data_IF_932882092355
#
_entry.id   IF_932882092355
#
_cell.length_a   1.000
_cell.length_b   1.000
_cell.length_c   1.000
_cell.angle_alpha   90.00
_cell.angle_beta   90.00
_cell.angle_gamma   90.00
#
_symmetry.space_group_name_H-M   'P 1'
#
loop_
_entity.id
_entity.type
_entity.pdbx_description
1 polymer ?
#
# COMPACT_ATOMS: atom_id res chain seq x y z
N UNK A 1 -2.54 12.13 -16.66
CA UNK A 1 -3.24 10.73 -16.56
C UNK A 1 -4.78 11.53 -16.88
N UNK A 2 -5.33 13.03 -16.41
CA UNK A 2 -6.37 13.14 -16.19
C UNK A 2 -6.75 13.46 -17.76
N UNK A 3 -5.72 14.60 -18.38
CA UNK A 3 -6.10 14.46 -19.49
C UNK A 3 -5.90 13.64 -20.94
N UNK A 4 -4.78 12.94 -20.60
CA UNK A 4 -4.76 12.21 -21.76
C UNK A 4 -5.86 10.49 -21.48
N UNK A 5 -6.02 10.30 -20.38
CA UNK A 5 -6.80 9.18 -20.31
C UNK A 5 -8.50 9.52 -20.01
N UNK A 6 -9.10 10.39 -20.71
CA UNK A 6 -10.19 11.09 -20.45
C UNK A 6 -11.02 10.66 -19.29
N UNK A 7 -10.27 11.56 -18.45
CA UNK A 7 -10.69 11.62 -16.63
C UNK A 7 -10.55 10.38 -15.79
N UNK A 8 -9.07 9.58 -16.38
CA UNK A 8 -8.34 8.60 -15.15
C UNK A 8 -7.55 7.68 -16.42
N UNK A 9 -7.09 6.62 -15.83
CA UNK A 9 -6.02 5.62 -16.25
C UNK A 9 -7.10 4.59 -16.75
N UNK A 10 -6.88 3.77 -17.72
CA UNK A 10 -7.76 2.67 -17.72
C UNK A 10 -7.42 1.60 -17.25
N UNK A 11 -6.28 1.35 -16.55
CA UNK A 11 -6.20 0.53 -15.40
C UNK A 11 -5.16 0.41 -14.36
N UNK A 12 -5.36 0.64 -13.14
CA UNK A 12 -4.52 1.35 -12.01
C UNK A 12 -4.24 -0.05 -11.45
N UNK A 13 -2.53 -0.65 -11.29
CA UNK A 13 -2.33 -2.00 -10.74
C UNK A 13 -1.30 -1.38 -9.75
N UNK A 14 -1.56 -1.94 -8.13
CA UNK A 14 -1.09 -1.25 -6.82
C UNK A 14 -0.87 -2.71 -6.40
N UNK A 15 -0.06 -2.70 -4.94
CA UNK A 15 -0.01 -3.41 -4.04
C UNK A 15 0.77 -2.78 -2.96
N UNK A 16 0.11 -3.19 -1.26
CA UNK A 16 0.03 -2.53 -0.60
C UNK A 16 1.81 -2.82 0.35
N UNK A 17 2.30 -1.54 0.65
CA UNK A 17 2.99 -1.57 1.53
C UNK A 17 3.28 -1.68 3.18
N UNK A 18 4.15 -1.67 3.63
CA UNK A 18 3.65 -2.20 5.29
C UNK A 18 3.11 -1.42 5.94
N UNK A 19 3.13 -0.07 5.72
CA UNK A 19 2.14 0.85 5.98
C UNK A 19 0.42 0.50 5.59
N UNK A 20 0.45 0.01 4.66
CA UNK A 20 -0.72 0.04 3.83
C UNK A 20 -0.78 0.85 3.25
N UNK A 21 0.10 1.69 2.62
CA UNK A 21 0.42 3.14 1.82
C UNK A 21 -0.73 3.16 0.86
N UNK A 22 -1.51 3.70 0.00
CA UNK A 22 -1.72 3.65 -1.34
C UNK A 22 -0.56 4.65 -2.07
N UNK A 23 -0.41 4.48 -3.05
CA UNK A 23 0.67 5.00 -3.97
C UNK A 23 1.90 5.68 -2.86
N UNK A 24 2.65 6.50 -2.28
CA UNK A 24 3.43 7.06 -1.39
C UNK A 24 2.27 8.05 -0.22
N UNK A 25 1.16 7.82 -0.59
CA UNK A 25 0.42 8.45 0.43
C UNK A 25 0.47 7.10 1.99
N UNK A 26 1.27 7.65 2.73
CA UNK A 26 1.29 7.30 4.12
C UNK A 26 0.32 7.39 5.33
N UNK A 27 -0.12 6.46 6.34
CA UNK A 27 -0.68 7.12 7.23
C UNK A 27 0.33 8.03 7.95
N UNK A 28 0.17 9.10 7.92
CA UNK A 28 1.21 10.34 8.39
C UNK A 28 -0.11 11.44 8.52
N UNK A 29 0.09 12.13 9.80
CA UNK A 29 -0.88 13.15 10.32
C UNK A 29 -1.52 14.25 9.22
N UNK A 30 0.18 14.43 8.28
CA UNK A 30 -0.63 15.29 7.02
C UNK A 30 -2.01 14.55 6.12
N UNK A 31 -2.56 13.12 6.03
CA UNK A 31 -2.96 12.46 5.22
C UNK A 31 -4.04 12.00 6.41
N UNK A 32 -3.70 11.91 7.54
CA UNK A 32 -5.07 11.78 8.38
C UNK A 32 -6.27 12.75 8.57
N UNK A 33 -7.53 12.42 8.27
CA UNK A 33 -8.40 13.26 8.05
C UNK A 33 -9.79 12.15 8.17
N UNK A 34 -11.21 12.81 9.08
CA UNK A 34 -12.10 12.29 9.02
C UNK A 34 -13.07 12.55 8.03
N UNK A 35 -12.80 13.21 7.03
CA UNK A 35 -13.26 13.65 5.97
C UNK A 35 -12.94 12.28 4.55
N UNK A 36 -13.32 11.60 4.52
CA UNK A 36 -12.90 10.45 3.49
C UNK A 36 -13.09 10.86 2.02
N UNK A 37 -14.69 11.75 1.75
CA UNK A 37 -14.32 12.49 0.43
C UNK A 37 -12.81 13.01 0.24
N UNK A 38 -12.32 14.10 1.07
CA UNK A 38 -11.32 15.48 0.74
C UNK A 38 -10.24 14.02 0.79
N UNK A 39 -9.91 13.14 1.56
CA UNK A 39 -8.31 11.88 1.54
C UNK A 39 -8.71 11.60 -0.07
N UNK A 40 -10.34 11.05 -0.65
CA UNK A 40 -9.79 10.28 -2.22
C UNK A 40 -9.57 11.66 -3.06
N UNK A 41 -9.93 12.61 -2.61
CA UNK A 41 -9.53 14.18 -3.75
C UNK A 41 -8.58 14.18 -3.46
N UNK A 42 -7.62 13.78 -2.86
CA UNK A 42 -6.04 14.68 -2.84
C UNK A 42 -5.18 14.09 -4.09
N UNK A 43 -4.89 15.53 -4.86
CA UNK A 43 -4.01 15.00 -6.05
C UNK A 43 -2.52 14.22 -6.11
N UNK A 44 -2.05 14.49 -7.04
CA UNK A 44 -0.32 13.65 -7.24
C UNK A 44 0.58 15.17 -5.87
N UNK A 45 1.20 14.49 -5.51
CA UNK A 45 2.04 15.60 -4.68
C UNK A 45 3.66 15.29 -4.50
N UNK A 46 4.49 15.98 -3.82
CA UNK A 46 5.52 15.54 -3.57
C UNK A 46 5.23 15.40 -1.94
N UNK A 47 5.70 14.09 -1.55
CA UNK A 47 5.64 13.64 0.39
C UNK A 47 7.02 13.61 0.67
N UNK A 48 6.79 13.30 2.43
CA UNK A 48 7.90 12.57 2.97
C UNK A 48 7.25 11.41 3.20
N UNK A 49 8.30 10.31 2.90
CA UNK A 49 7.93 9.00 3.16
C UNK A 49 7.71 8.60 5.21
N UNK A 50 7.36 7.56 5.36
CA UNK A 50 6.85 7.21 6.27
C UNK A 50 8.13 6.40 6.94
N UNK A 51 8.98 6.69 7.83
CA UNK A 51 9.99 5.65 8.24
C UNK A 51 9.97 4.25 7.44
N UNK A 52 8.46 3.45 7.79
CA UNK A 52 8.41 1.91 7.71
C UNK A 52 8.51 1.75 6.23
N UNK A 53 8.22 2.99 5.33
CA UNK A 53 8.18 3.12 3.88
C UNK A 53 9.43 3.01 3.44
N UNK A 54 10.17 3.75 3.62
CA UNK A 54 11.92 3.86 4.04
C UNK A 54 12.63 2.48 4.21
N UNK A 55 12.12 2.11 4.81
CA UNK A 55 13.34 1.01 5.28
C UNK A 55 12.07 -0.19 4.48
N UNK A 56 11.22 -0.61 4.37
CA UNK A 56 10.89 -1.42 3.23
C UNK A 56 11.71 -1.18 2.02
N UNK A 57 11.51 0.12 1.50
CA UNK A 57 12.55 0.51 0.55
C UNK A 57 13.95 -0.15 0.39
N UNK A 58 14.86 0.36 1.27
CA UNK A 58 16.20 -0.46 1.70
C UNK A 58 16.57 -2.01 1.47
N UNK A 59 15.27 -2.60 1.29
CA UNK A 59 15.73 -4.06 1.02
C UNK A 59 14.72 -4.52 -0.15
N UNK A 60 14.64 -3.31 -1.27
CA UNK A 60 14.27 -3.47 -2.62
C UNK A 60 15.23 -3.61 -3.38
N UNK A 61 14.98 -4.05 -4.55
CA UNK A 61 16.54 -4.23 -5.98
C UNK A 61 16.73 -2.71 -6.36
N UNK A 62 15.71 -1.82 -6.14
CA UNK A 62 16.58 -0.64 -6.69
C UNK A 62 17.31 0.56 -5.69
N UNK A 63 17.22 -0.15 -4.44
CA UNK A 63 18.06 0.32 -3.48
C UNK A 63 19.42 -0.28 -2.92
N UNK A 64 19.54 -1.39 -3.79
CA UNK A 64 20.28 -2.82 -3.35
C UNK A 64 20.33 -3.83 -2.52
N UNK A 65 18.96 -3.77 -1.84
CA UNK A 65 18.08 -4.80 -0.68
C UNK A 65 19.26 -5.06 0.08
N UNK A 66 20.51 -4.24 0.89
CA UNK A 66 21.17 -4.41 1.61
C UNK A 66 20.60 -3.89 3.26
N UNK A 67 19.09 -2.97 2.93
CA UNK A 67 18.49 -2.68 4.07
C UNK A 67 19.20 -1.25 4.95
N UNK A 68 20.04 -1.02 3.58
CA UNK A 68 20.97 0.57 3.85
C UNK A 68 19.57 1.87 3.63
N UNK A 69 19.71 1.92 5.19
CA UNK A 69 18.43 3.15 4.68
C UNK A 69 18.55 4.61 4.01
N UNK A 70 20.00 5.38 4.38
CA UNK A 70 20.63 6.06 4.02
C UNK A 70 20.74 6.59 2.58
N UNK A 71 20.45 5.10 1.72
CA UNK A 71 20.44 4.93 0.66
C UNK A 71 18.91 5.12 -0.11
N UNK A 72 18.39 5.54 0.68
CA UNK A 72 16.56 5.54 0.33
C UNK A 72 16.54 6.91 0.51
N UNK A 73 15.91 7.85 -0.59
CA UNK A 73 15.50 9.22 -0.93
C UNK A 73 14.32 9.70 -0.04
N UNK A 74 14.27 9.99 1.50
CA UNK A 74 13.26 10.79 2.47
C UNK A 74 11.73 11.06 1.75
N UNK A 75 12.20 11.50 0.31
CA UNK A 75 10.82 12.09 -0.30
C UNK A 75 10.72 11.58 -1.38
N UNK A 76 9.43 11.53 -2.58
CA UNK A 76 9.06 10.71 -3.26
C UNK A 76 7.66 11.95 -4.05
N UNK A 77 8.08 11.67 -5.34
CA UNK A 77 7.04 12.68 -5.93
C UNK A 77 6.06 11.06 -6.06
N UNK A 78 4.40 11.51 -6.20
CA UNK A 78 3.40 10.53 -6.12
C UNK A 78 2.41 10.93 -6.60
N UNK A 79 1.32 9.92 -7.22
CA UNK A 79 0.38 10.08 -7.76
C UNK A 79 -0.83 10.21 -6.33
N UNK A 80 -1.74 10.82 -6.67
CA UNK A 80 -2.90 10.76 -5.11
C UNK A 80 -4.22 9.80 -5.44
N UNK A 81 -4.61 9.43 -4.47
CA UNK A 81 -5.53 8.61 -4.48
C UNK A 81 -6.76 8.90 -5.15
N UNK A 82 -6.92 10.07 -5.87
CA UNK A 82 -8.12 10.97 -6.73
C UNK A 82 -7.36 10.11 -8.43
N UNK A 83 -5.90 9.76 -8.46
CA UNK A 83 -5.87 9.26 -9.97
C UNK A 83 -5.83 7.54 -9.90
N UNK A 84 -6.09 7.13 -8.41
CA UNK A 84 -6.43 5.83 -8.24
C UNK A 84 -7.60 4.80 -8.23
N UNK A 85 -8.08 5.98 -7.81
CA UNK A 85 -9.73 6.02 -7.99
C UNK A 85 -10.59 6.19 -9.13
N UNK A 86 -10.09 6.88 -9.80
CA UNK A 86 -10.72 7.41 -11.04
C UNK A 86 -10.42 6.16 -12.22
N UNK A 87 -9.32 5.80 -11.95
CA UNK A 87 -8.79 4.65 -12.99
C UNK A 87 -10.25 3.44 -13.10
N UNK A 88 -10.37 3.28 -14.54
CA UNK A 88 -11.46 2.39 -15.13
C UNK A 88 -11.63 1.20 -14.32
N UNK A 89 -10.34 0.59 -14.34
CA UNK A 89 -10.00 -0.76 -13.80
C UNK A 89 -9.14 -0.76 -12.69
N UNK A 90 -9.13 -0.96 -11.37
CA UNK A 90 -8.14 -1.48 -10.30
C UNK A 90 -7.86 -3.01 -9.87
N UNK A 91 -6.67 -3.30 -10.00
CA UNK A 91 -6.18 -4.29 -9.57
C UNK A 91 -5.05 -4.26 -8.90
N UNK A 92 -5.31 -5.03 -7.76
CA UNK A 92 -4.51 -5.36 -6.35
C UNK A 92 -4.02 -6.38 -6.17
N UNK A 93 -2.35 -6.40 -6.37
CA UNK A 93 -1.75 -7.45 -6.13
C UNK A 93 -1.28 -8.14 -4.74
N UNK A 94 -1.17 -8.95 -4.35
CA UNK A 94 -1.29 -8.64 -2.65
C UNK A 94 0.26 -10.24 -2.78
N UNK A 95 1.28 -10.37 -2.71
CA UNK A 95 2.13 -11.15 -2.80
C UNK A 95 3.25 -11.44 -1.37
N UNK A 96 3.98 -12.46 -1.46
CA UNK A 96 5.17 -12.61 -0.45
C UNK A 96 6.47 -11.98 -1.22
N UNK A 97 7.02 -10.91 -0.86
CA UNK A 97 8.26 -10.77 -1.29
C UNK A 97 9.30 -11.11 -0.92
N UNK A 98 9.27 -12.18 0.29
CA UNK A 98 10.05 -12.94 1.18
C UNK A 98 10.08 -14.02 1.43
N UNK A 99 10.89 -15.06 0.84
CA UNK A 99 10.51 -16.39 1.26
C UNK A 99 10.60 -16.94 2.76
N UNK A 100 9.08 -17.67 2.63
CA UNK A 100 9.21 -18.55 4.39
C UNK A 100 8.38 -17.86 5.11
N UNK A 101 7.93 -16.59 5.46
CA UNK A 101 7.83 -16.47 6.98
C UNK A 101 6.22 -16.74 7.29
N UNK A 102 5.68 -17.00 7.67
CA UNK A 102 4.54 -17.45 8.47
C UNK A 102 3.90 -15.85 9.10
N UNK A 103 4.27 -15.48 9.56
CA UNK A 103 4.11 -13.76 10.70
C UNK A 103 5.12 -12.78 9.81
N UNK A 104 5.16 -12.64 8.19
CA UNK A 104 5.43 -11.23 7.29
C UNK A 104 4.40 -10.54 7.60
N UNK A 105 4.50 -9.45 7.69
CA UNK A 105 4.18 -7.93 7.63
C UNK A 105 3.26 -7.92 6.56
N UNK A 106 3.45 -8.10 4.87
CA UNK A 106 2.57 -8.93 4.08
C UNK A 106 1.07 -9.23 4.39
N UNK A 107 1.26 -10.49 5.51
CA UNK A 107 -0.26 -11.16 5.76
C UNK A 107 -1.12 -10.18 6.37
N UNK A 108 -0.26 -9.70 7.80
CA UNK A 108 -0.87 -8.83 8.15
C UNK A 108 -1.72 -7.66 7.30
N UNK A 109 -0.79 -6.70 6.85
CA UNK A 109 -1.28 -5.88 5.64
C UNK A 109 -2.40 -5.90 4.44
N UNK A 110 -2.22 -7.16 4.27
CA UNK A 110 -3.38 -8.14 3.38
C UNK A 110 -4.64 -7.38 3.70
N UNK A 111 -4.76 -8.35 4.98
CA UNK A 111 -5.71 -8.44 5.71
C UNK A 111 -6.75 -6.52 6.40
N UNK A 112 -5.72 -6.12 7.27
CA UNK A 112 -5.86 -4.64 7.28
C UNK A 112 -6.99 -3.90 6.05
N UNK A 113 -6.23 -3.93 4.52
CA UNK A 113 -5.93 -3.77 3.55
C UNK A 113 -7.80 -4.31 3.33
N UNK A 114 -7.96 -5.40 3.19
CA UNK A 114 -8.83 -5.90 2.13
C UNK A 114 -9.96 -6.46 3.23
N UNK A 115 -10.01 -6.65 4.58
CA UNK A 115 -11.40 -6.88 5.30
C UNK A 115 -11.13 -6.06 6.49
N UNK A 116 -10.20 -4.48 6.41
CA UNK A 116 -9.90 -3.95 8.25
C UNK A 116 -11.09 -2.80 7.79
N UNK A 117 -10.80 -2.19 8.90
CA UNK A 117 -12.21 -0.98 8.63
C UNK A 117 -11.47 0.12 7.49
N UNK A 118 -12.51 0.82 6.81
CA UNK A 118 -11.73 1.37 5.39
C UNK A 118 -11.34 2.61 6.42
N UNK A 119 -10.43 3.49 6.48
CA UNK A 119 -9.76 4.57 7.18
C UNK A 119 -8.24 5.00 6.42
N UNK A 120 -7.89 6.34 6.59
CA UNK A 120 -6.64 6.82 6.61
C UNK A 120 -5.52 6.44 7.07
N UNK A 121 -5.75 5.55 7.86
CA UNK A 121 -4.70 4.77 8.99
C UNK A 121 -4.35 3.69 7.90
N UNK A 122 -5.20 2.82 7.08
CA UNK A 122 -4.78 2.15 6.38
C UNK A 122 -5.34 2.65 5.05
N UNK A 123 -4.33 3.67 4.60
CA UNK A 123 -4.52 4.21 3.18
C UNK A 123 -5.11 3.40 2.38
N UNK A 124 -4.58 2.20 1.38
CA UNK A 124 -5.39 1.28 0.73
C UNK A 124 -6.30 0.78 1.06
N UNK A 125 -6.89 1.05 1.91
CA UNK A 125 -8.18 0.09 2.70
C UNK A 125 -9.68 1.04 2.15
N UNK A 126 -9.32 2.19 1.48
CA UNK A 126 -9.62 3.20 0.56
C UNK A 126 -10.21 2.52 -0.72
N UNK A 127 -9.83 1.47 -1.55
CA UNK A 127 -10.48 0.36 -2.62
C UNK A 127 -11.52 -0.15 -2.22
N UNK A 128 -11.62 -0.85 -0.66
CA UNK A 128 -12.54 -1.54 -0.49
C UNK A 128 -14.24 -0.74 -0.69
N UNK A 129 -14.43 1.06 -0.94
CA UNK A 129 -14.95 2.23 -1.50
C UNK A 129 -15.31 2.08 -2.59
N UNK A 130 -14.40 0.92 -4.13
CA UNK A 130 -15.05 1.28 -5.34
C UNK A 130 -14.37 -0.45 -5.40
N UNK A 131 -15.25 -0.73 -7.07
CA UNK A 131 -14.88 -2.09 -7.56
C UNK A 131 -13.48 -2.60 -7.35
N UNK A 132 -12.67 -2.75 -6.81
CA UNK A 132 -11.35 -3.46 -7.11
C UNK A 132 -10.73 -4.94 -6.97
N UNK A 133 -10.36 -5.40 -8.16
CA UNK A 133 -9.75 -6.90 -8.57
C UNK A 133 -8.63 -7.02 -7.45
N UNK A 134 -9.09 -7.76 -6.34
CA UNK A 134 -7.82 -8.48 -5.40
C UNK A 134 -7.41 -9.83 -5.70
N UNK A 135 -5.58 -9.83 -6.49
CA UNK A 135 -5.06 -11.21 -6.23
C UNK A 135 -4.29 -11.44 -5.45
N UNK A 136 -4.49 -12.55 -4.18
CA UNK A 136 -3.80 -12.61 -2.89
C UNK A 136 -2.89 -14.37 -3.29
N UNK A 137 -2.00 -13.81 -2.65
CA UNK A 137 -0.89 -15.21 -3.37
C UNK A 137 -1.68 -16.00 -1.65
N UNK A 138 -1.20 -17.47 -2.10
CA UNK A 138 -1.73 -18.96 -1.11
C UNK A 138 -1.11 -18.28 0.01
N UNK A 139 0.04 -18.03 -0.51
CA UNK A 139 0.55 -18.03 1.22
C UNK A 139 0.81 -16.97 2.35
N UNK A 140 -0.56 -15.81 1.76
CA UNK A 140 -0.44 -14.32 2.17
C UNK A 140 -2.07 -15.16 2.87
N UNK A 141 -3.31 -15.62 2.15
CA UNK A 141 -3.87 -16.00 2.70
C UNK A 141 -3.80 -17.28 3.54
N UNK A 142 -2.78 -17.86 4.08
CA UNK A 142 -3.02 -19.21 5.09
C UNK A 142 -3.26 -18.17 6.16
N UNK A 143 -3.68 -19.19 6.88
CA UNK A 143 -4.11 -18.77 8.59
C UNK A 143 -2.88 -17.97 9.94
N UNK A 144 -2.73 -16.98 10.12
CA UNK A 144 -1.78 -16.87 10.62
C UNK A 144 -1.77 -18.27 12.00
N UNK A 145 -0.56 -18.41 12.53
CA UNK A 145 0.03 -18.98 13.47
C UNK A 145 0.38 -18.17 14.55
N UNK A 146 0.16 -18.67 15.76
CA UNK A 146 0.38 -18.29 17.43
C UNK A 146 1.93 -18.91 17.41
N UNK A 147 2.13 -18.34 18.71
CA UNK A 147 3.79 -18.54 19.09
C UNK A 147 3.95 -20.01 19.60
N UNK A 148 2.49 -20.21 20.46
CA UNK A 148 2.22 -21.13 20.80
C UNK A 148 2.50 -22.76 19.45
N UNK A 149 2.32 -22.39 18.35
CA UNK A 149 2.16 -23.60 17.35
C UNK A 149 3.57 -23.81 16.64
N UNK A 150 4.74 -22.35 16.65
CA UNK A 150 5.52 -22.42 16.51
C UNK A 150 7.38 -22.67 17.02
N UNK A 151 6.68 -23.42 18.48
CA UNK A 151 7.51 -23.70 19.49
C UNK A 151 8.79 -22.68 20.09
N UNK A 152 8.11 -21.43 20.18
CA UNK A 152 8.93 -20.35 21.22
C UNK A 152 8.10 -20.44 22.41
#
# INVERSE_FOLDING_TARGET
ITEIGEGGADICSSSPGWTGHMAFIDPVDEFITDDIDEWLNMPARIVTLHPLTVAQNSLHGVFGQSGYIASVPPKAATIGPIDVMRAKERIEVHALLTNGTFSSWQRMTSRLVTHGPVTPLVPSSMLQTKKTQVYISEELAAPFECWEKVGY
#
